data_IF_105994690854
#
_entry.id   IF_105994690854
#
_cell.length_a   1.000
_cell.length_b   1.000
_cell.length_c   1.000
_cell.angle_alpha   90.00
_cell.angle_beta   90.00
_cell.angle_gamma   90.00
#
_symmetry.space_group_name_H-M   'P 1'
#
loop_
_entity.id
_entity.type
_entity.pdbx_description
1 polymer ?
#
# COMPACT_ATOMS: atom_id res chain seq x y z
N UNK A 1 -4.51 29.53 0.56
CA UNK A 1 -5.17 28.22 1.31
C UNK A 1 -3.80 27.08 0.77
N UNK A 2 -3.05 26.47 2.08
CA UNK A 2 -1.88 26.05 2.09
C UNK A 2 -1.71 25.17 1.63
N UNK A 3 -0.68 24.96 0.55
CA UNK A 3 0.17 23.93 -0.47
C UNK A 3 0.46 23.13 0.73
N UNK A 4 0.41 22.16 1.33
CA UNK A 4 0.77 20.74 1.81
C UNK A 4 2.22 20.12 1.30
N UNK A 5 3.11 20.63 1.67
CA UNK A 5 4.47 20.05 0.89
C UNK A 5 4.40 18.43 0.67
N UNK A 6 4.34 17.97 -0.83
CA UNK A 6 4.51 16.76 -0.88
C UNK A 6 6.10 16.26 -0.17
N UNK A 7 6.05 15.75 0.72
CA UNK A 7 7.94 15.09 1.38
C UNK A 7 7.80 14.24 -0.11
N UNK A 8 9.42 14.34 -0.34
CA UNK A 8 10.51 13.93 -1.70
C UNK A 8 10.16 12.65 -1.28
N UNK A 9 9.17 11.74 -2.00
CA UNK A 9 9.60 10.34 -1.84
C UNK A 9 10.42 9.87 -2.75
N UNK A 10 11.49 9.49 -2.61
CA UNK A 10 12.60 8.88 -4.01
C UNK A 10 12.32 7.21 -3.64
N UNK A 11 11.77 6.73 -4.86
CA UNK A 11 12.14 4.93 -4.85
C UNK A 11 13.46 4.79 -4.58
N UNK A 12 13.90 4.00 -3.61
CA UNK A 12 14.75 3.28 -3.52
C UNK A 12 15.50 2.43 -4.86
N UNK A 13 17.19 2.88 -4.38
CA UNK A 13 17.70 2.27 -6.07
C UNK A 13 17.44 0.80 -6.24
N UNK A 14 17.83 0.19 -7.55
CA UNK A 14 17.45 -0.85 -8.60
C UNK A 14 16.90 -2.59 -7.73
N UNK A 15 17.69 -3.15 -6.78
CA UNK A 15 17.16 -3.87 -6.21
C UNK A 15 16.46 -4.27 -5.05
N UNK A 16 15.15 -3.41 -4.80
CA UNK A 16 14.07 -4.15 -3.68
C UNK A 16 13.07 -4.33 -4.73
N UNK A 17 12.59 -5.56 -4.80
CA UNK A 17 12.30 -7.17 -5.60
C UNK A 17 10.75 -6.32 -4.84
N UNK A 18 9.22 -6.54 -5.78
CA UNK A 18 8.38 -6.17 -4.78
C UNK A 18 8.43 -7.87 -4.19
N UNK A 19 6.74 -7.40 -3.27
CA UNK A 19 6.66 -8.24 -2.24
C UNK A 19 5.04 -7.95 -2.36
N UNK A 20 4.34 -8.88 -1.73
CA UNK A 20 3.07 -8.73 -1.30
C UNK A 20 2.65 -8.10 -0.29
N UNK A 21 1.53 -7.36 -0.47
CA UNK A 21 1.30 -6.46 0.84
C UNK A 21 0.60 -6.81 2.45
N UNK A 22 0.40 -8.30 2.35
CA UNK A 22 0.48 -9.62 3.21
C UNK A 22 2.29 -9.63 3.82
N UNK A 23 3.20 -9.50 3.19
CA UNK A 23 4.45 -9.71 3.44
C UNK A 23 5.12 -8.49 4.41
N UNK A 24 4.20 -7.19 4.17
CA UNK A 24 4.75 -5.90 5.05
C UNK A 24 4.30 -5.77 6.44
N UNK A 25 5.21 -5.18 6.72
CA UNK A 25 5.45 -4.85 8.41
C UNK A 25 4.67 -3.31 8.96
N UNK A 26 4.01 -3.84 10.30
CA UNK A 26 3.66 -2.26 10.42
C UNK A 26 4.42 -1.27 10.57
N UNK A 27 4.18 -0.31 10.57
CA UNK A 27 5.07 1.03 9.97
C UNK A 27 5.44 1.13 8.73
N UNK A 28 5.58 0.13 7.96
CA UNK A 28 6.77 0.15 6.22
C UNK A 28 5.05 1.20 5.57
N UNK A 29 6.27 2.02 4.98
CA UNK A 29 5.54 2.60 3.97
C UNK A 29 5.57 1.89 1.91
N UNK A 30 5.04 1.75 1.83
CA UNK A 30 4.78 0.99 0.08
C UNK A 30 4.64 1.70 -0.83
N UNK A 31 4.42 1.50 -1.67
CA UNK A 31 4.04 1.68 -3.10
C UNK A 31 3.50 0.61 -3.58
N UNK A 32 2.01 1.23 -3.98
CA UNK A 32 1.37 -0.16 -5.14
C UNK A 32 1.94 0.30 -6.26
N UNK A 33 1.96 -1.05 -6.91
CA UNK A 33 2.38 -1.56 -8.14
C UNK A 33 1.96 -2.29 -8.99
N UNK A 34 0.92 -3.03 -8.53
CA UNK A 34 -0.08 -3.99 -9.58
C UNK A 34 -0.89 -4.84 -8.11
N UNK A 35 -1.46 -5.05 -8.78
CA UNK A 35 -2.42 -6.54 -8.55
C UNK A 35 -2.40 -7.77 -9.60
N UNK A 36 -2.32 -8.90 -8.85
CA UNK A 36 -2.40 -10.31 -9.07
C UNK A 36 -4.12 -10.60 -9.64
N UNK A 37 -3.64 -11.46 -11.00
CA UNK A 37 -5.18 -11.90 -11.77
C UNK A 37 -6.14 -12.33 -10.58
N UNK A 38 -7.36 -12.04 -11.53
CA UNK A 38 -8.96 -12.74 -10.94
C UNK A 38 -9.28 -11.47 -9.61
N UNK A 39 -8.73 -10.43 -9.84
CA UNK A 39 -9.29 -9.79 -8.35
C UNK A 39 -10.43 -7.96 -8.78
N UNK A 40 -10.42 -8.24 -10.46
CA UNK A 40 -11.09 -7.07 -10.84
C UNK A 40 -12.49 -6.37 -9.87
N UNK A 41 -13.24 -6.97 -9.29
CA UNK A 41 -13.80 -6.67 -8.67
C UNK A 41 -13.44 -5.99 -7.46
N UNK A 42 -12.07 -6.29 -6.31
CA UNK A 42 -11.91 -5.86 -5.55
C UNK A 42 -10.96 -4.72 -5.61
N UNK A 43 -10.16 -4.61 -7.02
CA UNK A 43 -9.28 -3.59 -7.59
C UNK A 43 -10.36 -2.50 -7.69
N UNK A 44 -11.82 -2.51 -8.50
CA UNK A 44 -12.65 -1.46 -8.42
C UNK A 44 -12.93 -0.85 -7.45
N UNK A 45 -12.98 -1.47 -6.24
CA UNK A 45 -13.51 -1.09 -5.25
C UNK A 45 -12.47 -0.25 -4.44
N UNK A 46 -11.47 -0.80 -4.42
CA UNK A 46 -10.39 -0.01 -4.02
C UNK A 46 -10.18 1.39 -4.90
N UNK A 47 -10.12 1.08 -6.25
CA UNK A 47 -10.08 2.48 -7.07
C UNK A 47 -11.16 3.22 -6.41
N UNK A 48 -12.38 3.05 -6.33
CA UNK A 48 -13.43 3.67 -5.39
C UNK A 48 -13.24 4.42 -4.33
N UNK A 49 -12.63 3.89 -3.27
CA UNK A 49 -11.95 4.31 -2.22
C UNK A 49 -10.92 5.20 -2.17
N UNK A 50 -10.71 5.68 -3.53
CA UNK A 50 -9.11 6.66 -3.49
C UNK A 50 -7.04 5.76 -3.68
N UNK A 51 -7.36 4.47 -3.89
CA UNK A 51 -6.35 3.68 -3.39
C UNK A 51 -6.32 2.94 -4.91
N UNK A 52 -4.86 3.44 -5.42
CA UNK A 52 -4.38 2.98 -7.28
C UNK A 52 -3.07 2.83 -7.28
N UNK A 53 -3.19 2.17 -8.21
CA UNK A 53 -1.50 1.69 -8.59
C UNK A 53 -0.77 3.52 -8.41
N UNK A 54 0.33 3.19 -8.16
CA UNK A 54 1.42 4.37 -7.45
C UNK A 54 1.22 4.92 -6.73
N UNK A 55 0.46 4.61 -5.56
CA UNK A 55 -0.30 5.30 -4.31
C UNK A 55 0.81 4.56 -3.55
N UNK A 56 1.04 5.35 -2.31
CA UNK A 56 1.58 5.36 -1.25
C UNK A 56 1.08 4.65 0.07
N UNK A 57 1.14 4.01 0.05
CA UNK A 57 0.06 3.43 1.61
C UNK A 57 0.80 3.40 3.03
N UNK A 58 0.73 4.14 3.42
CA UNK A 58 1.10 3.02 5.33
C UNK A 58 0.57 1.77 5.73
N UNK A 59 1.11 0.92 6.06
CA UNK A 59 0.86 -0.63 6.91
C UNK A 59 0.27 -0.47 8.65
N UNK A 60 -0.83 0.62 8.40
CA UNK A 60 -0.68 0.81 10.51
C UNK A 60 -0.57 -0.54 11.07
N UNK A 61 -1.62 -1.78 11.11
CA UNK A 61 -1.51 -2.65 11.61
C UNK A 61 -1.37 -4.26 11.24
N UNK A 62 -1.07 -4.89 11.61
CA UNK A 62 -1.21 -6.62 11.18
C UNK A 62 -1.93 -7.30 12.26
N UNK A 63 -2.94 -7.90 12.27
CA UNK A 63 -3.18 -9.06 13.38
C UNK A 63 -2.63 -10.65 12.60
N UNK A 64 -2.73 -11.17 13.90
CA UNK A 64 -1.89 -12.24 13.05
C UNK A 64 -3.13 -13.69 12.22
N UNK A 65 -3.85 -13.16 12.48
CA UNK A 65 -5.18 -14.35 11.50
C UNK A 65 -6.20 -13.39 11.08
N UNK A 66 -5.66 -11.99 10.79
CA UNK A 66 -6.72 -10.83 10.21
C UNK A 66 -6.22 -9.74 10.25
N UNK A 67 -7.53 -8.80 9.86
CA UNK A 67 -7.05 -8.22 9.02
C UNK A 67 -5.72 -7.25 8.85
N UNK A 68 -5.28 -6.74 7.62
CA UNK A 68 -3.63 -5.85 7.48
C UNK A 68 -4.39 -4.48 7.39
N UNK A 69 -4.14 -3.74 8.43
CA UNK A 69 -5.09 -2.33 8.22
C UNK A 69 -3.60 -0.90 7.39
N UNK A 70 -4.05 -0.68 6.07
CA UNK A 70 -3.66 0.41 5.49
C UNK A 70 -4.08 1.76 5.95
N UNK A 71 -3.65 2.54 5.60
CA UNK A 71 -3.27 3.77 5.59
C UNK A 71 -3.01 4.40 4.50
N UNK A 72 -3.79 5.36 3.63
CA UNK A 72 -3.59 6.33 2.08
C UNK A 72 -4.49 7.70 2.57
N UNK A 73 -3.81 8.86 2.80
CA UNK A 73 -3.53 10.03 3.25
C UNK A 73 -5.05 10.30 4.42
N UNK A 74 -6.30 10.37 3.69
CA UNK A 74 -7.67 10.44 4.22
C UNK A 74 -8.11 8.99 4.20
N UNK A 75 -7.71 7.84 4.12
CA UNK A 75 -8.54 6.54 3.89
C UNK A 75 -7.63 5.35 4.70
N UNK A 76 -8.56 5.17 6.03
CA UNK A 76 -8.21 4.13 6.40
C UNK A 76 -8.57 2.31 6.18
N UNK A 77 -8.28 1.55 5.82
CA UNK A 77 -8.25 0.48 4.92
C UNK A 77 -7.98 -0.47 5.75
N UNK A 78 -9.07 -1.51 5.88
CA UNK A 78 -9.02 -2.85 6.74
C UNK A 78 -8.67 -3.98 5.70
N UNK A 79 -7.95 -4.87 5.37
CA UNK A 79 -8.16 -5.56 4.19
C UNK A 79 -7.97 -7.00 5.03
N UNK A 80 -8.55 -7.94 3.98
CA UNK A 80 -8.81 -9.60 4.54
C UNK A 80 -7.35 -9.88 4.18
N UNK A 81 -6.56 -10.90 4.35
CA UNK A 81 -5.17 -11.69 4.16
C UNK A 81 -5.08 -11.73 2.99
N UNK A 82 -6.19 -12.57 2.29
CA UNK A 82 -6.02 -13.26 0.96
C UNK A 82 -6.39 -11.68 -0.04
N UNK A 83 -6.73 -10.65 0.55
CA UNK A 83 -6.67 -9.34 -0.46
C UNK A 83 -5.30 -8.96 -0.46
N UNK A 84 -5.16 -9.03 0.73
CA UNK A 84 -3.70 -8.23 0.77
C UNK A 84 -2.34 -9.24 -0.01
N UNK A 85 -2.72 -10.74 0.09
CA UNK A 85 -2.19 -11.29 -0.64
C UNK A 85 -2.15 -11.10 -2.12
N UNK A 86 -2.97 -10.21 -2.84
CA UNK A 86 -3.18 -10.06 -4.03
C UNK A 86 -2.31 -8.72 -4.53
N UNK A 87 -2.01 -8.12 -3.78
CA UNK A 87 -2.07 -6.63 -4.01
C UNK A 87 -0.31 -6.89 -3.79
N UNK A 88 0.58 -6.14 -4.89
CA UNK A 88 1.85 -6.05 -5.29
C UNK A 88 2.37 -4.79 -4.66
N UNK A 89 3.40 -4.73 -3.99
CA UNK A 89 3.75 -3.51 -3.46
C UNK A 89 5.51 -3.27 -3.41
N UNK A 90 6.38 -2.42 -3.15
CA UNK A 90 7.31 -1.80 -3.68
C UNK A 90 8.09 -1.26 -2.21
N UNK A 91 8.60 -1.33 -1.04
CA UNK A 91 9.34 -0.76 0.41
C UNK A 91 9.82 0.60 -0.71
N UNK A 92 9.29 1.65 0.46
CA UNK A 92 9.67 3.37 -0.03
C UNK A 92 10.70 3.64 1.34
N UNK A 93 11.48 4.30 1.65
CA UNK A 93 11.72 5.26 2.53
C UNK A 93 11.83 6.15 2.19
N UNK A 94 11.81 7.29 3.05
CA UNK A 94 11.82 8.74 3.29
C UNK A 94 12.91 9.26 3.34
N UNK A 95 13.02 9.69 2.56
CA UNK A 95 14.60 10.63 3.07
C UNK A 95 14.36 12.05 3.69
N UNK A 96 15.01 12.32 4.67
CA UNK A 96 15.06 13.24 5.48
C UNK A 96 15.74 14.23 5.28
#
# INVERSE_FOLDING_TARGET
>A
MTHSSKSSVSELGNNQRSMRLSEAKPGDLVKIKGFEGGCDDFKCRLESLGIRIGDIVEVKSKAFLGPIEIKNDDVDLALCRGQAEKIIVKPIKLRA
#
